data_IF_351806738778
#
_entry.id   IF_351806738778
#
_cell.length_a   1.000
_cell.length_b   1.000
_cell.length_c   1.000
_cell.angle_alpha   90.00
_cell.angle_beta   90.00
_cell.angle_gamma   90.00
#
_symmetry.space_group_name_H-M   'P 1'
#
loop_
_entity.id
_entity.type
_entity.pdbx_description
1 polymer ?
#
# COMPACT_ATOMS: atom_id res chain seq x y z
N UNK A 1 -8.79 -4.33 25.50
CA UNK A 1 -7.32 -4.87 24.33
C UNK A 1 -6.82 -3.64 24.14
N UNK A 2 -5.38 -3.72 24.73
CA UNK A 2 -4.38 -2.86 24.18
C UNK A 2 -3.86 -3.36 23.09
N UNK A 3 -3.52 -1.57 22.10
CA UNK A 3 -2.66 -2.77 21.20
C UNK A 3 -1.18 -2.55 21.03
N UNK A 4 -0.85 -3.79 21.71
CA UNK A 4 0.71 -3.84 21.97
C UNK A 4 1.47 -3.46 20.69
N UNK A 5 1.33 -3.57 19.82
CA UNK A 5 2.09 -2.79 18.63
C UNK A 5 2.28 -1.56 18.37
N UNK A 6 1.05 -0.76 18.97
CA UNK A 6 1.38 0.82 18.53
C UNK A 6 2.10 1.75 19.68
N UNK A 7 2.64 2.55 19.34
CA UNK A 7 3.36 3.58 19.49
C UNK A 7 3.70 4.16 20.54
N UNK A 8 2.43 4.23 20.97
CA UNK A 8 1.82 5.13 22.01
C UNK A 8 1.00 4.26 23.26
N UNK A 9 1.19 2.85 23.02
CA UNK A 9 1.37 2.13 24.00
C UNK A 9 2.51 1.32 24.79
N UNK A 10 2.94 2.25 25.94
CA UNK A 10 4.77 1.52 26.34
C UNK A 10 5.09 1.67 25.46
N UNK A 11 6.72 0.78 26.10
CA UNK A 11 8.10 0.55 25.32
C UNK A 11 7.98 -0.76 24.37
N UNK A 12 6.55 -1.09 24.65
CA UNK A 12 6.15 -1.92 23.48
C UNK A 12 7.33 -2.89 22.34
N UNK A 13 7.58 -1.28 21.64
CA UNK A 13 7.90 -1.46 19.92
C UNK A 13 9.31 -2.20 20.34
N UNK A 14 9.76 -1.75 21.64
CA UNK A 14 11.60 -2.96 21.53
C UNK A 14 11.15 -4.58 21.56
N UNK A 15 9.46 -4.69 21.89
CA UNK A 15 9.35 -6.11 22.04
C UNK A 15 8.51 -6.53 21.32
N UNK A 16 8.22 -6.09 20.04
CA UNK A 16 7.28 -6.22 19.46
C UNK A 16 7.36 -7.17 18.47
N UNK A 17 8.74 -7.62 17.85
CA UNK A 17 9.08 -8.59 16.97
C UNK A 17 9.22 -10.30 18.01
N UNK A 18 9.72 -9.59 19.19
CA UNK A 18 9.51 -11.03 20.18
C UNK A 18 8.27 -11.42 20.70
N UNK A 19 6.90 -10.76 20.67
CA UNK A 19 5.80 -10.63 20.64
C UNK A 19 4.91 -11.31 19.82
N UNK A 20 5.23 -10.57 18.05
CA UNK A 20 4.99 -11.47 17.03
C UNK A 20 5.24 -12.79 16.99
N UNK A 21 6.71 -13.06 17.06
CA UNK A 21 7.15 -14.36 17.25
C UNK A 21 6.64 -14.93 18.16
N UNK A 22 5.87 -15.09 19.15
CA UNK A 22 5.54 -15.72 20.03
C UNK A 22 4.49 -16.02 20.03
N UNK A 23 3.31 -15.70 19.38
CA UNK A 23 1.99 -15.98 18.54
C UNK A 23 2.38 -17.34 17.47
N UNK A 24 3.67 -17.38 17.15
CA UNK A 24 4.25 -18.71 15.91
C UNK A 24 4.06 -19.90 16.25
N UNK A 25 3.80 -20.45 17.94
CA UNK A 25 3.94 -21.75 18.40
C UNK A 25 2.05 -21.29 18.20
N UNK A 26 1.35 -20.76 17.82
CA UNK A 26 -0.24 -21.07 18.20
C UNK A 26 -0.98 -21.22 16.82
N UNK A 27 0.28 -20.83 15.63
CA UNK A 27 -0.34 -20.73 14.30
C UNK A 27 0.03 -22.27 13.65
N UNK A 28 -1.29 -22.47 12.77
CA UNK A 28 -1.12 -23.74 12.10
C UNK A 28 0.06 -23.47 10.73
N UNK A 29 0.55 -24.39 10.37
CA UNK A 29 1.31 -24.69 9.12
C UNK A 29 0.83 -24.13 8.12
N UNK A 30 -0.12 -23.84 7.61
CA UNK A 30 -0.73 -22.66 7.04
C UNK A 30 -1.52 -21.23 7.17
N UNK A 31 -1.16 -21.22 8.61
CA UNK A 31 -1.96 -20.12 9.77
C UNK A 31 -1.22 -18.47 8.96
N UNK A 32 -1.92 -17.82 9.11
CA UNK A 32 -1.60 -16.42 8.81
C UNK A 32 -1.63 -15.45 10.45
N UNK A 33 -0.63 -14.21 10.33
CA UNK A 33 -1.42 -13.36 10.95
C UNK A 33 -1.46 -12.47 10.69
N UNK A 34 -2.58 -11.41 10.79
CA UNK A 34 -2.72 -9.78 10.74
C UNK A 34 -2.73 -8.99 11.59
N UNK A 35 -2.15 -8.11 10.90
CA UNK A 35 -1.72 -7.25 12.26
C UNK A 35 -2.08 -5.77 11.47
N UNK A 36 -2.13 -5.39 12.24
CA UNK A 36 -3.43 -3.75 12.03
C UNK A 36 -3.13 -2.50 12.66
N UNK A 37 -2.05 -1.40 12.07
CA UNK A 37 -1.95 -0.48 12.66
C UNK A 37 -2.69 0.97 11.97
N UNK A 38 -2.67 2.31 13.77
CA UNK A 38 -3.32 3.19 13.07
C UNK A 38 -2.44 3.95 11.76
N UNK A 39 -3.09 4.55 10.91
CA UNK A 39 -3.03 5.22 9.53
C UNK A 39 -1.69 6.25 9.56
N UNK A 40 -1.21 6.35 10.69
CA UNK A 40 -0.36 7.42 10.81
C UNK A 40 1.70 6.86 9.93
N UNK A 41 2.10 8.10 10.13
CA UNK A 41 3.60 7.66 9.37
C UNK A 41 4.22 7.11 10.56
N UNK A 42 3.91 7.41 11.73
CA UNK A 42 5.05 6.51 13.01
C UNK A 42 5.01 4.85 13.01
N UNK A 43 3.60 4.84 13.34
CA UNK A 43 3.02 3.27 13.52
C UNK A 43 3.15 2.79 11.80
N UNK A 44 3.09 3.48 11.23
CA UNK A 44 3.41 2.71 9.23
C UNK A 44 4.96 2.04 9.68
N UNK A 45 6.07 3.71 9.60
CA UNK A 45 7.68 2.81 10.07
C UNK A 45 7.78 1.94 10.68
N UNK A 46 7.39 1.98 12.23
CA UNK A 46 7.59 0.74 13.61
C UNK A 46 6.97 -0.65 12.48
N UNK A 47 5.60 -0.62 11.81
CA UNK A 47 5.50 -2.02 11.36
C UNK A 47 5.96 -2.57 10.46
N UNK A 48 7.13 -1.54 9.27
CA UNK A 48 7.57 -1.95 8.37
C UNK A 48 9.09 -2.59 9.01
N UNK A 49 8.90 -1.92 10.36
CA UNK A 49 10.81 -2.60 10.90
C UNK A 49 9.95 -3.27 11.06
N UNK A 50 9.52 -3.90 12.15
CA UNK A 50 9.16 -5.28 13.06
C UNK A 50 8.76 -6.10 11.94
N UNK A 51 7.95 -5.84 10.92
CA UNK A 51 8.55 -7.40 9.32
C UNK A 51 9.67 -7.08 8.72
N UNK A 52 10.37 -6.03 8.51
CA UNK A 52 12.18 -6.27 8.33
C UNK A 52 12.79 -7.44 9.13
N UNK A 53 12.79 -6.91 10.36
CA UNK A 53 13.25 -8.33 11.28
C UNK A 53 12.13 -9.79 10.82
N UNK A 54 11.31 -9.64 10.98
CA UNK A 54 10.20 -10.88 11.05
C UNK A 54 11.24 -11.59 9.69
N UNK A 55 10.75 -11.34 8.58
CA UNK A 55 10.98 -12.16 7.51
C UNK A 55 12.78 -11.87 7.11
N UNK A 56 13.31 -10.77 7.10
CA UNK A 56 15.04 -11.21 7.39
C UNK A 56 15.18 -12.17 8.15
N UNK A 57 14.69 -12.51 9.19
CA UNK A 57 15.38 -13.65 10.08
C UNK A 57 14.01 -14.66 9.59
N UNK A 58 13.51 -15.10 8.47
CA UNK A 58 12.66 -16.47 8.25
C UNK A 58 11.80 -16.95 9.32
N UNK A 59 11.26 -16.04 10.23
CA UNK A 59 9.99 -16.32 11.16
C UNK A 59 8.97 -16.68 10.22
N UNK A 60 8.79 -15.74 9.62
CA UNK A 60 7.41 -15.67 8.66
C UNK A 60 7.94 -15.32 6.99
N UNK A 61 6.90 -15.73 6.04
CA UNK A 61 6.44 -14.80 5.07
C UNK A 61 5.70 -14.05 5.02
N UNK A 62 6.05 -12.77 4.10
CA UNK A 62 4.93 -11.96 3.63
C UNK A 62 4.34 -11.55 3.14
N UNK A 63 2.89 -11.91 2.80
CA UNK A 63 1.86 -12.36 2.36
C UNK A 63 1.48 -11.30 1.39
N UNK A 64 1.27 -9.38 2.30
CA UNK A 64 1.04 -8.70 1.46
C UNK A 64 1.39 -7.55 2.63
N UNK A 65 1.20 -5.85 2.67
CA UNK A 65 1.14 -5.38 1.42
C UNK A 65 2.73 -5.19 0.45
N UNK A 66 3.87 -5.58 1.13
CA UNK A 66 4.94 -5.23 0.24
C UNK A 66 5.53 -6.25 -0.43
N UNK A 67 5.22 -7.14 -1.50
CA UNK A 67 5.64 -8.04 -1.77
C UNK A 67 6.45 -7.38 -2.95
N UNK A 68 7.48 -8.71 -3.59
CA UNK A 68 8.47 -8.53 -4.51
C UNK A 68 7.94 -8.72 -5.98
N UNK A 69 7.35 -8.06 -6.98
CA UNK A 69 6.86 -8.14 -7.82
C UNK A 69 7.82 -8.76 -9.08
N UNK A 70 9.31 -7.61 -8.65
CA UNK A 70 10.06 -7.93 -10.07
C UNK A 70 11.05 -9.64 -9.75
N UNK A 71 11.27 -9.76 -8.69
CA UNK A 71 12.00 -10.75 -8.03
C UNK A 71 11.97 -11.05 -6.82
N UNK A 72 11.97 -12.37 -6.34
CA UNK A 72 11.39 -12.74 -4.95
C UNK A 72 12.17 -12.00 -3.88
N UNK A 73 11.73 -11.71 -2.80
CA UNK A 73 12.23 -10.36 -1.96
C UNK A 73 12.18 -11.50 -0.62
N UNK A 74 13.37 -12.18 -0.07
CA UNK A 74 14.29 -12.72 1.08
C UNK A 74 14.37 -11.94 2.02
N UNK A 75 14.54 -10.17 1.84
CA UNK A 75 15.40 -9.40 2.44
C UNK A 75 14.42 -8.26 2.41
N UNK A 76 14.07 -7.52 3.57
CA UNK A 76 13.60 -6.19 3.50
C UNK A 76 14.14 -4.81 4.37
N UNK A 77 14.42 -4.27 3.67
CA UNK A 77 14.87 -2.84 4.16
C UNK A 77 14.46 -1.64 4.11
N UNK A 78 12.75 -1.67 3.80
CA UNK A 78 12.18 -0.29 2.99
C UNK A 78 11.18 0.04 4.87
N UNK A 79 11.46 1.38 4.64
CA UNK A 79 11.08 1.72 5.76
C UNK A 79 9.81 3.69 5.24
N UNK A 80 9.32 2.94 3.78
CA UNK A 80 8.52 4.19 3.53
C UNK A 80 6.77 4.60 3.81
N UNK A 81 6.76 5.78 4.01
CA UNK A 81 4.78 5.56 4.58
C UNK A 81 4.18 4.98 3.43
N UNK A 82 3.14 4.69 3.88
CA UNK A 82 2.13 4.30 2.75
C UNK A 82 0.81 3.99 3.76
N UNK A 83 -0.48 4.25 3.22
CA UNK A 83 -1.30 3.77 3.88
C UNK A 83 -2.75 3.31 3.06
N UNK A 84 -3.59 2.62 3.83
CA UNK A 84 -4.73 2.27 3.35
C UNK A 84 -5.86 2.71 4.03
N UNK A 85 -6.90 2.81 3.36
CA UNK A 85 -8.44 3.56 3.90
C UNK A 85 -10.02 2.75 3.49
N UNK A 86 -10.43 2.21 4.67
CA UNK A 86 -11.93 2.21 4.33
C UNK A 86 -12.39 3.44 4.71
N UNK A 87 -13.64 3.25 3.66
CA UNK A 87 -14.61 4.49 3.25
C UNK A 87 -15.84 3.58 4.33
N UNK A 88 -16.67 4.05 5.02
CA UNK A 88 -17.02 4.15 5.80
C UNK A 88 -18.59 5.32 6.04
N UNK A 89 -20.04 4.71 6.20
CA UNK A 89 -20.85 5.95 6.45
C UNK A 89 -20.35 6.31 8.06
N UNK A 90 -20.42 7.70 8.44
CA UNK A 90 -20.05 8.43 9.73
C UNK A 90 -21.32 7.73 10.12
N UNK A 91 -20.97 7.76 11.39
CA UNK A 91 -21.67 6.84 12.53
C UNK A 91 -22.77 8.38 13.05
N UNK A 92 -24.32 8.04 13.37
CA UNK A 92 -25.01 8.72 13.89
C UNK A 92 -24.16 10.14 15.02
N UNK A 93 -23.73 9.27 15.97
CA UNK A 93 -23.22 10.22 16.57
C UNK A 93 -22.06 11.30 16.08
N UNK A 94 -21.42 11.23 15.34
CA UNK A 94 -20.10 12.47 14.82
C UNK A 94 -21.36 13.09 13.52
N UNK A 95 -22.05 12.55 12.88
CA UNK A 95 -23.02 13.50 12.19
C UNK A 95 -23.97 14.56 13.00
N UNK A 96 -24.27 14.30 14.30
CA UNK A 96 -24.72 14.66 15.40
C UNK A 96 -23.81 16.06 15.99
N UNK A 97 -22.30 15.39 16.33
CA UNK A 97 -21.51 16.60 16.50
C UNK A 97 -20.81 17.41 15.36
N UNK A 98 -21.11 17.36 14.49
CA UNK A 98 -20.56 18.09 13.45
C UNK A 98 -21.78 18.88 12.96
N UNK A 99 -22.73 19.05 12.63
CA UNK A 99 -23.92 19.45 12.92
C UNK A 99 -24.09 20.55 14.42
N UNK A 100 -23.55 20.06 15.32
CA UNK A 100 -23.03 21.37 16.63
C UNK A 100 -21.95 22.08 16.84
N UNK A 101 -21.45 21.62 15.33
CA UNK A 101 -20.27 22.56 15.24
C UNK A 101 -18.78 21.95 15.20
N UNK A 102 -18.73 21.04 15.44
CA UNK A 102 -17.56 19.91 15.64
C UNK A 102 -17.10 19.70 14.42
N UNK A 103 -15.42 20.32 14.03
CA UNK A 103 -14.94 20.22 13.48
C UNK A 103 -13.94 19.17 12.98
N UNK A 104 -13.77 18.34 13.83
CA UNK A 104 -13.64 16.94 14.14
C UNK A 104 -14.39 15.71 13.90
N UNK A 105 -14.32 14.56 12.98
CA UNK A 105 -14.57 13.43 12.59
C UNK A 105 -15.46 13.61 11.29
N UNK A 106 -15.49 14.68 10.32
CA UNK A 106 -15.32 14.93 8.95
C UNK A 106 -15.07 13.41 8.28
N UNK A 107 -14.26 12.58 8.33
CA UNK A 107 -13.75 11.72 7.58
C UNK A 107 -14.47 10.44 7.46
N UNK A 108 -14.97 10.41 6.07
CA UNK A 108 -15.94 9.51 5.83
C UNK A 108 -14.97 8.22 5.20
N UNK A 109 -13.80 8.15 5.87
CA UNK A 109 -12.40 6.93 5.55
C UNK A 109 -11.80 7.25 6.96
N UNK A 110 -11.45 5.93 7.11
CA UNK A 110 -10.66 5.38 8.76
C UNK A 110 -9.49 5.17 7.71
N UNK A 111 -8.02 5.87 7.87
CA UNK A 111 -6.82 5.33 7.93
C UNK A 111 -5.91 3.84 8.34
N UNK A 112 -5.91 3.20 7.94
CA UNK A 112 -5.08 2.21 8.22
C UNK A 112 -3.48 1.56 7.90
N UNK A 113 -2.86 0.88 8.68
CA UNK A 113 -1.64 0.04 7.92
C UNK A 113 -2.03 -1.27 8.22
N UNK A 114 -1.72 -1.90 7.62
CA UNK A 114 -1.25 -4.04 8.03
C UNK A 114 -0.18 -4.31 6.70
N UNK A 115 -0.50 -5.23 7.49
CA UNK A 115 0.42 -6.43 6.98
C UNK A 115 -0.07 -7.97 7.43
N UNK A 116 0.12 -8.86 6.79
CA UNK A 116 -0.06 -10.52 6.36
C UNK A 116 0.86 -11.20 6.64
N UNK A 117 1.23 -11.96 7.82
CA UNK A 117 2.11 -12.59 7.63
C UNK A 117 1.97 -14.38 7.62
N UNK A 118 2.25 -15.33 6.73
CA UNK A 118 2.34 -16.73 6.91
C UNK A 118 3.10 -17.60 7.24
N UNK A 119 2.67 -18.86 7.51
CA UNK A 119 4.43 -19.66 7.74
C UNK A 119 4.12 -20.86 6.44
N UNK A 120 3.50 -20.78 5.36
CA UNK A 120 3.30 -21.39 4.48
C UNK A 120 4.05 -21.46 3.44
N UNK A 121 4.82 -20.22 3.31
CA UNK A 121 5.40 -19.53 2.55
C UNK A 121 4.89 -18.96 1.18
N UNK A 122 3.52 -19.00 1.16
CA UNK A 122 2.50 -18.29 0.22
C UNK A 122 2.86 -16.80 0.65
N UNK A 123 2.37 -16.16 -0.94
CA UNK A 123 2.93 -14.84 -1.57
C UNK A 123 1.74 -14.49 -2.28
N UNK A 124 0.89 -13.11 -2.15
CA UNK A 124 0.01 -12.44 -2.89
C UNK A 124 -0.04 -12.93 -4.21
N UNK A 125 1.03 -12.39 -4.72
CA UNK A 125 1.21 -12.88 -6.24
C UNK A 125 2.39 -13.32 -6.02
N UNK A 126 2.59 -14.31 -7.76
CA UNK A 126 4.02 -14.97 -8.18
C UNK A 126 4.65 -13.26 -8.93
N UNK A 127 6.25 -13.49 -9.12
CA UNK A 127 6.92 -12.65 -9.69
C UNK A 127 6.82 -12.90 -11.11
N UNK A 128 7.19 -11.67 -11.47
CA UNK A 128 6.54 -11.15 -13.31
C UNK A 128 7.19 -11.85 -14.34
N UNK A 129 6.97 -12.87 -14.92
CA UNK A 129 8.25 -13.41 -15.82
C UNK A 129 8.31 -12.71 -17.00
N UNK A 130 7.45 -11.95 -17.51
CA UNK A 130 7.39 -10.58 -18.78
C UNK A 130 8.08 -9.83 -18.68
N UNK A 131 9.08 -9.36 -17.54
CA UNK A 131 9.42 -7.81 -17.06
C UNK A 131 9.93 -6.99 -18.25
N UNK A 132 10.14 -7.78 -19.20
CA UNK A 132 10.74 -6.25 -20.95
C UNK A 132 9.99 -5.65 -21.02
N UNK A 133 8.57 -6.06 -20.62
CA UNK A 133 7.34 -5.11 -21.41
C UNK A 133 6.63 -3.93 -20.66
N UNK A 134 7.34 -3.69 -19.36
CA UNK A 134 7.24 -2.68 -18.29
C UNK A 134 8.31 -2.23 -17.68
N UNK A 135 8.33 -1.07 -17.74
CA UNK A 135 8.97 0.14 -17.17
C UNK A 135 9.12 -0.08 -15.77
N UNK A 136 10.01 -0.51 -14.98
CA UNK A 136 10.21 -0.31 -13.40
C UNK A 136 10.11 1.28 -12.86
N UNK A 137 10.12 1.39 -11.60
CA UNK A 137 9.25 2.90 -11.16
C UNK A 137 10.58 3.20 -10.75
N UNK A 138 11.92 2.67 -10.62
CA UNK A 138 13.01 3.81 -10.59
C UNK A 138 13.58 4.22 -11.81
N UNK A 139 13.37 3.28 -12.91
CA UNK A 139 13.52 3.98 -14.65
C UNK A 139 12.59 4.90 -14.99
N UNK A 140 11.69 5.12 -14.39
CA UNK A 140 10.53 6.55 -14.74
C UNK A 140 11.72 7.50 -15.03
N UNK A 141 12.52 7.89 -14.19
CA UNK A 141 12.94 9.61 -14.40
C UNK A 141 13.90 9.72 -15.76
N UNK A 142 13.98 8.31 -16.26
CA UNK A 142 14.55 8.00 -17.63
C UNK A 142 13.53 7.83 -18.70
N UNK A 143 12.40 8.04 -18.63
CA UNK A 143 11.13 8.03 -19.29
C UNK A 143 10.12 9.37 -19.38
N UNK A 144 10.82 10.38 -18.81
CA UNK A 144 10.00 11.95 -19.00
C UNK A 144 9.49 11.83 -20.50
N UNK A 145 8.44 12.08 -20.80
CA UNK A 145 7.79 12.31 -22.03
C UNK A 145 7.71 10.98 -22.92
N UNK A 146 7.50 10.32 -22.49
CA UNK A 146 7.53 9.05 -22.93
C UNK A 146 6.49 8.39 -22.49
N UNK A 147 6.01 7.21 -23.15
CA UNK A 147 4.78 6.60 -22.78
C UNK A 147 5.94 5.34 -22.41
N UNK A 148 4.85 4.45 -21.88
CA UNK A 148 5.31 3.12 -21.20
C UNK A 148 4.07 2.36 -20.85
N UNK A 149 4.51 1.08 -20.40
CA UNK A 149 4.12 0.40 -19.36
C UNK A 149 4.36 0.16 -18.15
N UNK A 150 3.43 0.28 -16.97
CA UNK A 150 4.02 -0.44 -15.81
C UNK A 150 3.19 -1.44 -15.33
N UNK A 151 3.82 -2.25 -14.26
CA UNK A 151 3.24 -3.09 -13.61
C UNK A 151 3.76 -2.70 -11.53
N UNK A 152 2.92 -1.93 -11.01
CA UNK A 152 3.11 -1.96 -9.85
C UNK A 152 2.27 -1.85 -8.51
N UNK A 153 2.54 -2.54 -7.50
CA UNK A 153 1.53 -2.47 -6.70
C UNK A 153 0.74 -1.54 -5.86
N UNK A 154 -0.45 -1.07 -5.90
CA UNK A 154 -1.26 0.04 -5.20
C UNK A 154 -0.76 0.24 -3.38
N UNK A 155 -0.27 2.08 -3.33
CA UNK A 155 0.68 2.37 -1.88
C UNK A 155 -0.52 2.54 -1.20
N UNK A 156 -1.42 3.46 -1.95
CA UNK A 156 -2.41 4.32 -0.85
C UNK A 156 -3.70 4.41 -2.08
N UNK A 157 -4.63 4.53 -1.81
CA UNK A 157 -5.58 4.80 -2.96
C UNK A 157 -7.42 5.99 -2.12
N UNK A 158 -6.99 6.72 -3.01
CA UNK A 158 -7.53 8.35 -2.20
C UNK A 158 -8.81 8.50 -3.17
N UNK A 159 -9.84 8.52 -2.72
CA UNK A 159 -11.27 9.18 -3.42
C UNK A 159 -11.34 10.69 -3.00
N UNK A 160 -11.77 11.93 -3.80
CA UNK A 160 -12.50 12.79 -3.45
C UNK A 160 -13.22 13.56 -4.25
N UNK A 161 -14.44 13.27 -4.13
CA UNK A 161 -15.68 13.52 -5.20
C UNK A 161 -15.33 12.28 -6.32
N UNK A 162 -15.49 12.93 -7.81
CA UNK A 162 -15.08 11.86 -8.50
C UNK A 162 -13.80 11.86 -8.78
N UNK A 163 -13.00 12.13 -8.54
CA UNK A 163 -11.70 12.88 -8.94
C UNK A 163 -10.96 11.46 -7.87
N UNK A 164 -9.86 10.74 -8.65
CA UNK A 164 -9.13 9.63 -8.11
C UNK A 164 -7.44 10.09 -8.14
N UNK A 165 -7.13 9.45 -7.07
CA UNK A 165 -5.35 9.58 -7.22
C UNK A 165 -4.67 8.33 -6.38
N UNK A 166 -3.72 7.88 -6.62
CA UNK A 166 -3.42 6.55 -5.83
C UNK A 166 -1.69 6.50 -6.43
N UNK A 167 -1.22 5.92 -5.24
CA UNK A 167 0.49 5.91 -5.48
C UNK A 167 0.81 4.59 -5.77
N UNK A 168 2.00 4.28 -6.51
CA UNK A 168 2.49 2.92 -6.81
C UNK A 168 3.91 3.00 -6.11
N UNK A 169 4.25 1.55 -6.11
CA UNK A 169 5.33 1.01 -5.09
C UNK A 169 5.47 -0.53 -6.31
N UNK A 170 6.59 -0.51 -7.08
CA UNK A 170 7.02 -2.14 -7.20
C UNK A 170 8.17 -2.76 -6.66
N UNK A 171 8.74 -1.83 -5.48
CA UNK A 171 9.96 -2.57 -4.52
C UNK A 171 11.13 -2.15 -5.68
N UNK A 172 11.18 -1.56 -6.44
CA UNK A 172 12.62 -1.13 -7.47
C UNK A 172 13.29 -0.23 -6.94
N UNK A 173 12.93 1.24 -6.31
CA UNK A 173 13.02 1.98 -5.53
C UNK A 173 12.95 2.27 -3.87
N UNK A 174 13.13 2.91 -2.92
CA UNK A 174 12.90 3.26 -1.93
C UNK A 174 12.39 4.89 -1.81
N UNK A 175 11.26 5.31 -1.11
CA UNK A 175 10.59 6.65 -1.15
C UNK A 175 10.71 7.18 0.49
N UNK A 176 11.51 8.13 0.50
CA UNK A 176 12.21 9.11 1.62
C UNK A 176 10.45 9.57 2.03
N UNK A 177 9.62 10.19 1.40
CA UNK A 177 8.50 10.97 1.66
C UNK A 177 7.27 10.64 0.53
N UNK A 178 5.88 10.63 0.68
CA UNK A 178 5.18 10.90 -0.14
C UNK A 178 4.76 11.47 -1.72
N UNK A 179 6.08 12.38 -1.33
CA UNK A 179 6.51 13.82 -2.35
C UNK A 179 7.03 13.05 -3.43
N UNK A 180 7.43 12.01 -3.32
CA UNK A 180 8.65 11.40 -4.20
C UNK A 180 8.07 10.08 -5.04
N UNK A 181 6.52 9.79 -4.20
CA UNK A 181 5.90 8.34 -4.98
C UNK A 181 5.92 9.10 -6.51
N UNK A 182 5.08 7.74 -7.45
CA UNK A 182 4.97 7.94 -8.37
C UNK A 182 3.41 7.66 -8.01
N UNK A 183 2.60 8.63 -8.77
CA UNK A 183 1.15 9.23 -8.79
C UNK A 183 0.88 8.94 -9.98
N UNK A 184 -0.61 8.04 -9.91
CA UNK A 184 -1.78 8.39 -11.10
C UNK A 184 -2.98 9.40 -10.38
N UNK A 185 -3.32 10.11 -11.65
CA UNK A 185 -4.74 11.07 -11.51
C UNK A 185 -5.59 10.14 -12.71
N UNK A 186 -6.91 10.12 -11.99
CA UNK A 186 -8.53 9.56 -12.84
C UNK A 186 -9.29 10.31 -12.27
N UNK A 187 -10.51 9.93 -12.62
CA UNK A 187 -11.77 9.66 -12.23
C UNK A 187 -12.20 8.33 -12.06
N UNK A 188 -13.45 7.99 -10.82
CA UNK A 188 -14.27 6.84 -10.44
C UNK A 188 -15.49 6.68 -11.90
N UNK A 189 -15.30 7.54 -12.69
CA UNK A 189 -16.66 7.02 -14.17
C UNK A 189 -14.75 6.27 -15.21
N UNK A 190 -13.84 6.85 -14.98
CA UNK A 190 -12.85 6.32 -15.94
C UNK A 190 -12.43 4.70 -15.03
N UNK A 191 -12.27 4.86 -14.17
CA UNK A 191 -12.23 3.04 -13.27
C UNK A 191 -13.72 2.55 -13.78
N UNK A 192 -14.69 2.80 -13.48
CA UNK A 192 -15.87 2.25 -14.08
C UNK A 192 -15.78 1.60 -15.48
N UNK A 193 -15.25 2.57 -16.41
CA UNK A 193 -15.21 2.02 -17.62
C UNK A 193 -14.23 1.07 -17.93
N UNK A 194 -13.07 0.86 -17.15
CA UNK A 194 -12.19 -0.09 -17.14
C UNK A 194 -12.67 -0.85 -16.28
N UNK A 195 -14.02 -1.71 -15.73
CA UNK A 195 -14.29 -2.38 -14.96
C UNK A 195 -13.68 -2.38 -13.23
N UNK A 196 -13.20 -1.60 -13.05
CA UNK A 196 -12.50 -1.37 -11.90
C UNK A 196 -13.15 -1.10 -10.77
N UNK A 197 -13.44 -2.12 -9.54
CA UNK A 197 -13.95 -1.82 -8.33
C UNK A 197 -12.95 -0.77 -7.37
N UNK A 198 -13.97 -0.29 -7.23
CA UNK A 198 -13.71 1.05 -5.79
C UNK A 198 -13.94 0.84 -4.66
N UNK A 199 -13.52 1.07 -3.32
CA UNK A 199 -12.03 1.73 -3.46
C UNK A 199 -11.04 0.31 -3.91
N UNK A 200 -9.86 0.46 -4.21
CA UNK A 200 -8.83 -0.61 -4.53
C UNK A 200 -7.99 -0.55 -3.13
N UNK A 201 -7.84 -1.69 -2.41
CA UNK A 201 -6.73 -2.10 -1.70
C UNK A 201 -5.54 -1.73 -1.44
N UNK A 202 -4.93 -1.57 -0.82
CA UNK A 202 -3.35 -1.28 -0.96
C UNK A 202 -2.77 -2.50 -0.79
N UNK A 203 -1.53 -2.45 -2.31
CA UNK A 203 -0.99 -4.20 -2.07
C UNK A 203 -1.75 -4.70 -2.98
N UNK A 204 -2.81 -4.23 -4.16
CA UNK A 204 -3.44 -4.41 -5.41
C UNK A 204 -2.62 -4.65 -6.22
N UNK A 205 -2.38 -5.42 -7.13
CA UNK A 205 -1.42 -5.89 -8.12
C UNK A 205 -1.93 -4.58 -9.68
N UNK A 206 -1.30 -3.72 -9.87
CA UNK A 206 -2.16 -3.12 -11.20
C UNK A 206 -0.66 -2.72 -12.48
N UNK A 207 -1.29 -3.27 -13.89
CA UNK A 207 -0.98 -3.10 -14.77
C UNK A 207 -1.44 -1.68 -15.51
N UNK A 208 -0.39 -0.83 -15.71
CA UNK A 208 -1.03 0.24 -16.66
C UNK A 208 -0.29 0.20 -17.75
N UNK A 209 -0.97 0.23 -18.94
CA UNK A 209 -0.70 0.16 -20.43
C UNK A 209 -0.78 1.65 -21.17
N UNK A 210 0.32 1.99 -21.58
CA UNK A 210 0.29 3.11 -22.37
C UNK A 210 -0.09 4.06 -21.75
N UNK A 211 0.60 4.63 -20.94
CA UNK A 211 0.86 5.49 -19.98
C UNK A 211 2.05 7.11 -20.09
N UNK A 212 1.42 8.07 -20.42
CA UNK A 212 2.24 9.12 -20.61
C UNK A 212 3.25 9.17 -18.86
N UNK A 213 4.53 9.12 -18.59
CA UNK A 213 5.52 9.42 -17.79
C UNK A 213 5.65 11.25 -18.17
N UNK A 214 4.65 12.15 -16.96
CA UNK A 214 5.07 13.39 -16.63
C UNK A 214 5.90 13.61 -15.39
N UNK A 215 6.46 14.88 -15.31
CA UNK A 215 6.86 14.78 -13.73
C UNK A 215 6.39 16.64 -13.98
N UNK A 216 6.36 16.68 -12.12
CA UNK A 216 5.66 18.23 -12.12
C UNK A 216 6.34 18.05 -10.48
N UNK A 217 6.03 19.50 -9.64
CA UNK A 217 6.93 19.73 -8.64
C UNK A 217 6.84 18.64 -7.51
N UNK A 218 6.17 17.55 -7.11
CA UNK A 218 6.26 16.94 -6.55
C UNK A 218 6.70 15.91 -6.99
N UNK A 219 7.34 15.46 -8.07
CA UNK A 219 7.65 13.93 -8.55
C UNK A 219 7.32 13.53 -9.91
N UNK A 220 7.09 12.36 -10.28
CA UNK A 220 6.80 11.50 -11.52
C UNK A 220 5.44 11.20 -10.96
N UNK A 221 4.67 11.70 -11.96
CA UNK A 221 2.62 11.15 -12.61
C UNK A 221 2.87 10.48 -13.70
N UNK A 222 2.01 9.44 -13.55
CA UNK A 222 1.79 8.36 -14.55
C UNK A 222 -0.01 9.43 -15.23
N UNK A 223 0.21 9.86 -16.75
CA UNK A 223 -1.00 10.17 -16.92
C UNK A 223 -1.98 9.03 -17.96
N UNK A 224 -3.21 8.71 -17.40
CA UNK A 224 -3.80 7.99 -18.46
C UNK A 224 -4.55 8.82 -19.22
N UNK A 225 -4.04 8.51 -20.59
CA UNK A 225 -4.90 9.02 -21.61
C UNK A 225 -6.44 8.01 -22.47
N UNK A 226 -6.71 8.81 -23.29
CA UNK A 226 -7.68 7.93 -23.93
C UNK A 226 -7.31 6.53 -24.40
N UNK A 227 -6.07 6.06 -24.63
CA UNK A 227 -5.51 5.13 -24.93
C UNK A 227 -4.96 4.30 -24.19
N UNK A 228 -4.50 4.62 -22.77
CA UNK A 228 -4.38 3.65 -22.12
C UNK A 228 -4.89 3.20 -21.87
N UNK A 229 -4.61 2.18 -20.93
CA UNK A 229 -5.06 0.56 -20.27
C UNK A 229 -5.18 0.61 -18.93
N UNK A 230 -5.98 0.27 -17.83
CA UNK A 230 -5.91 -0.02 -16.78
C UNK A 230 -5.99 -1.53 -16.52
N UNK A 231 -5.78 -2.39 -15.63
CA UNK A 231 -6.09 -3.58 -15.02
C UNK A 231 -5.77 -3.94 -13.49
N UNK A 232 -6.47 -4.64 -12.65
CA UNK A 232 -5.92 -4.81 -11.40
C UNK A 232 -6.17 -6.08 -11.47
N UNK A 233 -5.14 -7.27 -10.46
CA UNK A 233 -5.73 -8.27 -10.02
C UNK A 233 -5.89 -7.76 -8.73
N UNK A 234 -7.12 -8.77 -7.97
CA UNK A 234 -6.90 -8.88 -6.99
C UNK A 234 -7.39 -10.35 -5.99
#
# INVERSE_FOLDING_TARGET
MSNFLALNEEDNQQHATKIVSNFKKNLLNDGSLIIIEPGDKKNCIALKLTRNKLVNNNEFTLYSPCIGIWKEKGHYTCSCFNTTRVYWELPVIYKYLISKGSYKGKKDYIPFNYMILRMDGLKKYETIKNSQYFTKIRDLWENIGKVVNVIALVRTFIIKGDKVFFSLCDGSCSFKDDNEAVWVYTSLPKLEKHGINVPIISSEKIKLKKVLVEQNRKGIKLKLDKNSGMIIEY
#
